data_IF_074786854932
#
_entry.id   IF_074786854932
#
_cell.length_a   1.000
_cell.length_b   1.000
_cell.length_c   1.000
_cell.angle_alpha   90.00
_cell.angle_beta   90.00
_cell.angle_gamma   90.00
#
_symmetry.space_group_name_H-M   'P 1'
#
loop_
_entity.id
_entity.type
_entity.pdbx_description
1 polymer ?
#
# COMPACT_ATOMS: atom_id res chain seq x y z
N UNK A 1 7.61 -21.88 -8.80
CA UNK A 1 6.28 -21.65 -8.28
C UNK A 1 6.19 -23.40 -7.79
N UNK A 2 6.50 -23.28 -6.63
CA UNK A 2 6.65 -24.62 -5.82
C UNK A 2 5.68 -24.35 -4.73
N UNK A 3 4.51 -25.57 -4.97
CA UNK A 3 3.85 -25.86 -4.35
C UNK A 3 4.24 -27.37 -3.50
N UNK A 4 5.07 -27.46 -2.50
CA UNK A 4 5.75 -28.71 -2.21
C UNK A 4 4.90 -29.99 -2.52
N UNK A 5 4.09 -29.79 -2.27
CA UNK A 5 2.63 -31.14 -2.28
C UNK A 5 2.14 -31.37 -3.69
N UNK A 6 2.68 -30.88 -4.49
CA UNK A 6 2.25 -31.12 -5.67
C UNK A 6 2.81 -31.59 -6.95
N UNK A 7 2.86 -32.58 -7.99
CA UNK A 7 3.64 -32.72 -8.60
C UNK A 7 2.96 -32.85 -10.02
N UNK A 8 3.45 -32.15 -11.09
CA UNK A 8 2.95 -32.02 -12.67
C UNK A 8 2.03 -30.75 -12.63
N UNK A 9 1.99 -29.71 -13.69
CA UNK A 9 1.30 -28.66 -13.74
C UNK A 9 0.78 -29.09 -15.06
N UNK A 10 -0.31 -28.40 -15.37
CA UNK A 10 -0.71 -28.56 -16.86
C UNK A 10 -2.05 -27.21 -16.91
N UNK A 11 -1.38 -26.41 -17.88
CA UNK A 11 -2.31 -24.93 -18.13
C UNK A 11 -3.22 -25.60 -18.86
N UNK A 12 -4.10 -24.47 -17.95
CA UNK A 12 -5.31 -24.53 -18.70
C UNK A 12 -5.79 -23.36 -19.12
N UNK A 13 -5.00 -22.00 -19.06
CA UNK A 13 -5.29 -21.00 -20.18
C UNK A 13 -4.27 -20.36 -19.67
N UNK A 14 -3.82 -19.61 -20.82
CA UNK A 14 -3.23 -18.47 -20.74
C UNK A 14 -3.62 -16.42 -21.25
N UNK A 15 -3.67 -15.87 -20.52
CA UNK A 15 -3.92 -14.57 -21.17
C UNK A 15 -3.18 -13.84 -21.01
N UNK A 16 -2.06 -12.98 -22.35
CA UNK A 16 -1.28 -11.89 -22.46
C UNK A 16 -2.26 -10.70 -22.69
N UNK A 17 -1.59 -9.66 -21.99
CA UNK A 17 -2.00 -8.41 -21.90
C UNK A 17 -0.68 -7.56 -22.16
N UNK A 18 -0.79 -6.21 -22.64
CA UNK A 18 0.24 -5.38 -22.32
C UNK A 18 0.57 -4.77 -21.33
N UNK A 19 1.71 -4.61 -20.91
CA UNK A 19 2.27 -4.23 -18.83
C UNK A 19 2.93 -2.41 -19.06
N UNK A 20 2.08 -2.23 -18.95
CA UNK A 20 2.44 -0.36 -18.71
C UNK A 20 3.03 -0.10 -17.46
N UNK A 21 3.60 0.46 -17.12
CA UNK A 21 3.79 1.25 -15.72
C UNK A 21 2.63 2.17 -15.41
N UNK A 22 1.73 1.90 -14.31
CA UNK A 22 1.05 2.75 -13.91
C UNK A 22 1.27 2.96 -12.02
N UNK A 23 0.31 4.00 -11.45
CA UNK A 23 1.14 4.53 -10.23
C UNK A 23 0.91 3.28 -9.14
N UNK A 24 0.10 2.37 -9.39
CA UNK A 24 -0.46 1.26 -8.70
C UNK A 24 0.63 0.10 -8.56
N UNK A 25 1.46 0.31 -9.89
CA UNK A 25 2.66 -0.90 -9.87
C UNK A 25 3.78 -0.11 -9.57
N UNK A 26 4.37 1.16 -9.66
CA UNK A 26 5.27 1.98 -9.64
C UNK A 26 5.98 1.72 -7.85
N UNK A 27 6.79 1.26 -7.82
CA UNK A 27 7.29 0.98 -6.56
C UNK A 27 8.03 1.73 -5.76
N UNK A 28 8.16 2.85 -6.29
CA UNK A 28 8.38 4.38 -5.45
C UNK A 28 6.99 4.48 -4.92
N UNK A 29 5.97 4.69 -5.79
CA UNK A 29 4.44 4.84 -5.51
C UNK A 29 3.76 4.18 -3.95
N UNK A 30 4.18 2.65 -4.24
CA UNK A 30 4.12 2.13 -3.14
C UNK A 30 4.83 2.21 -2.28
N UNK A 31 6.15 2.23 -1.79
CA UNK A 31 7.03 2.77 -0.82
C UNK A 31 6.04 4.29 -0.20
N UNK A 32 5.94 5.30 -1.07
CA UNK A 32 5.59 6.04 -0.55
C UNK A 32 3.86 5.73 0.32
N UNK A 33 3.30 4.65 -0.24
CA UNK A 33 1.84 4.26 0.53
C UNK A 33 2.22 3.85 2.07
N UNK A 34 2.82 3.04 1.87
CA UNK A 34 3.40 2.21 3.02
C UNK A 34 3.91 3.11 3.80
N UNK A 35 4.68 4.25 4.13
CA UNK A 35 5.13 5.06 4.56
C UNK A 35 3.66 6.04 5.42
N UNK A 36 2.83 6.51 4.21
CA UNK A 36 1.94 7.56 4.69
C UNK A 36 0.70 6.10 5.33
N UNK A 37 0.27 4.98 5.20
CA UNK A 37 0.26 4.08 5.94
C UNK A 37 0.04 3.97 7.40
N UNK A 38 1.76 4.02 7.70
CA UNK A 38 1.78 3.60 8.55
C UNK A 38 2.03 5.11 9.87
N UNK A 39 1.99 6.60 9.20
CA UNK A 39 1.91 7.60 9.93
C UNK A 39 0.15 7.66 10.43
N UNK A 40 -0.73 7.19 9.55
CA UNK A 40 -2.36 7.45 9.41
C UNK A 40 -2.47 6.40 10.60
N UNK A 41 -1.93 5.43 10.72
CA UNK A 41 -2.40 4.36 11.95
C UNK A 41 -1.70 5.38 12.96
N UNK A 42 0.15 5.63 12.91
CA UNK A 42 0.11 6.40 14.48
C UNK A 42 -0.86 7.57 14.40
N UNK A 43 -0.99 8.63 13.85
CA UNK A 43 -1.92 9.85 14.02
C UNK A 43 -3.32 9.21 14.93
N UNK A 44 -3.50 8.18 14.24
CA UNK A 44 -5.04 7.63 14.44
C UNK A 44 -4.97 7.49 16.00
N UNK A 45 -3.73 6.26 16.37
CA UNK A 45 -3.68 6.06 17.68
C UNK A 45 -3.05 7.25 18.71
N UNK A 46 -2.14 8.05 18.14
CA UNK A 46 -2.26 9.21 19.01
C UNK A 46 -3.45 9.93 19.50
N UNK A 47 -4.10 10.07 18.24
CA UNK A 47 -5.12 11.28 18.75
C UNK A 47 -6.30 10.17 19.63
N UNK A 48 -6.71 9.00 19.45
CA UNK A 48 -7.37 8.66 20.75
C UNK A 48 -6.22 8.16 22.10
N UNK A 49 -5.60 8.60 21.99
CA UNK A 49 -4.67 8.41 23.14
C UNK A 49 -4.81 10.18 23.71
N UNK A 50 -4.32 10.93 23.60
CA UNK A 50 -4.39 11.83 23.47
C UNK A 50 -5.47 12.44 23.72
N UNK A 51 -6.83 12.24 23.10
CA UNK A 51 -7.91 13.06 22.98
C UNK A 51 -8.76 12.70 24.59
N UNK A 52 -8.55 11.19 24.47
CA UNK A 52 -9.18 10.46 25.48
C UNK A 52 -8.33 10.98 27.48
N UNK A 53 -7.29 11.47 27.27
CA UNK A 53 -6.50 11.67 28.12
C UNK A 53 -7.10 13.01 29.41
N UNK A 54 -6.91 12.77 30.94
CA UNK A 54 -6.84 13.84 31.59
C UNK A 54 -5.89 15.33 31.59
N UNK A 55 -5.93 16.33 31.86
CA UNK A 55 -5.29 17.31 31.55
C UNK A 55 -4.59 17.11 32.74
N UNK A 56 -4.96 16.59 33.96
CA UNK A 56 -4.54 16.64 35.29
C UNK A 56 -3.63 15.31 35.74
N UNK A 57 -3.03 15.04 35.15
CA UNK A 57 -2.12 13.97 34.92
C UNK A 57 -0.48 13.90 35.21
N UNK A 58 0.18 13.34 35.60
CA UNK A 58 1.73 13.73 36.00
C UNK A 58 2.34 14.52 35.09
N UNK A 59 3.47 14.72 35.82
CA UNK A 59 4.25 15.81 34.29
C UNK A 59 5.12 15.04 33.52
N UNK A 60 5.19 13.69 33.99
CA UNK A 60 5.68 12.37 33.03
C UNK A 60 5.24 12.22 31.86
N UNK A 61 3.85 11.77 32.60
CA UNK A 61 2.29 11.51 31.76
C UNK A 61 2.45 12.69 30.44
N UNK A 62 2.54 13.92 31.09
CA UNK A 62 2.42 15.32 29.80
C UNK A 62 3.31 15.36 28.83
N UNK A 63 4.85 14.78 29.13
CA UNK A 63 5.92 14.82 28.60
C UNK A 63 5.78 13.10 27.46
N UNK A 64 5.05 12.68 27.70
CA UNK A 64 4.97 11.28 26.98
C UNK A 64 3.56 12.13 25.82
N UNK A 65 2.31 12.57 26.37
CA UNK A 65 1.47 13.06 25.63
C UNK A 65 1.87 14.32 24.76
N UNK A 66 2.60 14.92 24.95
CA UNK A 66 3.38 16.22 24.28
C UNK A 66 4.18 15.56 22.83
N UNK A 67 5.22 14.18 23.24
CA UNK A 67 5.63 13.70 22.43
C UNK A 67 5.14 12.47 21.36
N UNK A 68 3.77 12.60 21.35
CA UNK A 68 2.49 11.88 20.27
C UNK A 68 2.20 12.84 19.78
N UNK A 69 1.78 14.19 20.14
CA UNK A 69 1.48 15.19 19.57
C UNK A 69 2.47 16.00 17.98
N UNK A 70 3.90 15.89 18.86
CA UNK A 70 4.94 16.25 18.17
C UNK A 70 5.59 15.02 16.99
N UNK A 71 4.99 13.52 17.31
CA UNK A 71 5.28 12.89 16.50
C UNK A 71 4.37 13.03 15.12
N UNK A 72 2.85 13.10 15.93
CA UNK A 72 1.53 13.45 14.36
C UNK A 72 1.79 14.57 13.82
N UNK A 73 2.39 15.61 14.45
CA UNK A 73 2.79 16.98 13.36
C UNK A 73 3.86 16.21 12.51
N UNK A 74 4.23 15.32 12.86
CA UNK A 74 5.57 14.72 11.78
C UNK A 74 5.77 14.16 10.99
N UNK A 75 4.75 13.30 11.32
CA UNK A 75 3.56 12.23 10.39
C UNK A 75 2.53 12.77 9.36
N UNK A 76 1.71 14.16 9.86
CA UNK A 76 1.38 14.96 8.60
C UNK A 76 1.93 15.37 7.88
N UNK A 77 2.99 15.95 7.76
CA UNK A 77 4.21 16.60 7.22
C UNK A 77 4.54 15.30 5.90
N UNK A 78 5.25 14.10 6.51
CA UNK A 78 5.30 13.15 5.96
C UNK A 78 3.96 12.52 5.20
N UNK A 79 3.03 12.49 5.88
CA UNK A 79 1.30 12.29 4.31
C UNK A 79 1.43 13.44 3.23
N UNK A 80 1.61 14.76 4.08
CA UNK A 80 1.41 15.51 2.67
C UNK A 80 2.61 15.47 1.40
N UNK A 81 4.05 15.43 1.99
CA UNK A 81 5.12 15.16 1.02
C UNK A 81 4.97 13.99 0.25
N UNK A 82 4.53 12.58 0.85
CA UNK A 82 4.87 11.85 -0.30
C UNK A 82 2.96 11.41 -0.69
N UNK A 83 2.23 12.52 -0.51
CA UNK A 83 1.05 12.16 -1.23
C UNK A 83 0.86 13.50 -2.37
N UNK A 84 1.90 14.59 -2.56
CA UNK A 84 2.18 15.41 -3.56
C UNK A 84 3.16 14.43 -3.94
N UNK A 85 3.55 13.60 -4.22
CA UNK A 85 4.97 12.82 -4.89
C UNK A 85 3.97 11.92 -5.12
N UNK A 86 3.39 11.06 -4.59
CA UNK A 86 2.30 10.27 -5.27
C UNK A 86 1.52 10.77 -6.31
N UNK A 87 0.88 12.11 -6.29
CA UNK A 87 0.16 13.02 -7.68
C UNK A 87 1.12 13.15 -8.83
N UNK A 88 2.59 13.76 -8.06
CA UNK A 88 3.11 13.83 -9.48
C UNK A 88 3.26 11.95 -10.20
N UNK A 89 3.43 11.28 -9.61
CA UNK A 89 4.01 10.16 -10.48
C UNK A 89 2.13 9.55 -11.38
N UNK A 90 1.44 10.11 -10.95
CA UNK A 90 -0.05 9.79 -11.25
C UNK A 90 -0.03 10.69 -12.70
N UNK A 91 0.13 11.82 -12.92
CA UNK A 91 0.37 12.76 -14.04
C UNK A 91 0.92 12.49 -14.57
N UNK A 92 2.49 11.38 -14.78
CA UNK A 92 3.29 10.53 -15.69
C UNK A 92 2.28 9.66 -16.74
N UNK A 93 2.98 10.06 -17.76
CA UNK A 93 2.02 8.93 -19.05
C UNK A 93 2.97 7.05 -18.54
N UNK A 94 1.80 6.61 -18.59
CA UNK A 94 1.94 5.24 -18.55
C UNK A 94 3.04 4.92 -19.51
N UNK A 95 3.86 4.35 -19.40
CA UNK A 95 5.22 3.24 -20.04
C UNK A 95 5.29 2.19 -20.33
N UNK A 96 5.16 1.60 -21.63
CA UNK A 96 5.00 -0.13 -21.95
C UNK A 96 6.22 -0.47 -21.19
N UNK A 97 6.47 -1.78 -20.12
CA UNK A 97 7.38 -2.69 -19.70
C UNK A 97 7.48 -3.35 -20.29
N UNK A 98 6.32 -3.90 -20.41
CA UNK A 98 6.59 -5.45 -21.18
C UNK A 98 5.54 -6.58 -21.01
N UNK A 99 4.91 -7.01 -20.94
CA UNK A 99 3.67 -8.53 -21.01
C UNK A 99 3.44 -8.44 -19.80
N UNK A 100 1.91 -8.70 -19.53
CA UNK A 100 1.68 -9.55 -18.34
C UNK A 100 0.59 -10.79 -19.01
N UNK A 101 1.27 -11.67 -18.06
CA UNK A 101 0.60 -13.28 -17.77
C UNK A 101 -0.13 -13.59 -17.32
N UNK A 102 -1.73 -13.67 -17.25
CA UNK A 102 -2.16 -14.61 -16.13
C UNK A 102 -2.14 -15.80 -17.26
N UNK A 103 -1.77 -16.92 -16.38
CA UNK A 103 -1.52 -18.09 -16.10
C UNK A 103 -2.66 -19.12 -15.50
N UNK A 104 -3.84 -19.34 -15.84
CA UNK A 104 -4.60 -20.44 -15.15
C UNK A 104 -3.77 -22.12 -15.47
N UNK A 105 -3.80 -22.05 -14.04
CA UNK A 105 -3.20 -24.05 -14.30
C UNK A 105 -3.64 -24.67 -13.01
N UNK A 106 -4.05 -25.94 -13.53
CA UNK A 106 -4.13 -27.20 -12.51
C UNK A 106 -2.95 -28.26 -12.36
N UNK A 107 -2.79 -28.49 -10.59
CA UNK A 107 -1.96 -29.37 -10.29
C UNK A 107 -2.75 -30.44 -9.66
N UNK A 108 -1.54 -31.46 -9.30
CA UNK A 108 -2.12 -32.51 -9.06
C UNK A 108 -0.88 -33.09 -7.78
N UNK A 109 -1.65 -33.20 -6.49
CA UNK A 109 -1.26 -33.77 -5.51
C UNK A 109 -0.81 -35.19 -4.78
N UNK A 110 -0.03 -35.52 -4.48
CA UNK A 110 0.51 -36.84 -4.16
C UNK A 110 -0.76 -37.65 -3.89
N UNK A 111 -2.12 -37.27 -3.39
CA UNK A 111 -3.36 -38.25 -2.85
C UNK A 111 -4.36 -38.25 -4.42
N UNK A 112 -3.76 -37.74 -5.35
CA UNK A 112 -4.87 -37.48 -7.26
C UNK A 112 -5.61 -36.39 -6.86
N UNK A 113 -5.27 -35.76 -5.99
CA UNK A 113 -6.49 -34.11 -5.81
C UNK A 113 -6.35 -33.55 -6.52
N UNK A 114 -6.83 -32.57 -7.59
CA UNK A 114 -6.26 -31.39 -8.45
C UNK A 114 -6.56 -29.86 -7.55
N UNK A 115 -6.11 -29.08 -8.36
CA UNK A 115 -6.25 -28.26 -7.48
C UNK A 115 -6.51 -27.31 -8.55
N UNK A 116 -7.25 -26.38 -8.94
CA UNK A 116 -6.69 -25.05 -9.96
C UNK A 116 -6.43 -24.14 -9.27
N UNK A 117 -5.02 -22.82 -9.53
CA UNK A 117 -4.62 -22.37 -9.13
C UNK A 117 -4.31 -21.19 -10.32
N UNK A 118 -4.18 -20.15 -10.34
CA UNK A 118 -3.82 -19.14 -10.94
C UNK A 118 -2.92 -17.67 -10.77
N UNK A 119 -1.63 -17.52 -11.43
CA UNK A 119 -0.46 -16.86 -11.03
C UNK A 119 -0.29 -15.53 -12.20
N UNK A 120 -0.36 -14.61 -11.45
CA UNK A 120 -0.17 -13.28 -12.45
C UNK A 120 1.61 -13.70 -12.61
N UNK A 121 2.24 -13.39 -14.03
CA UNK A 121 4.00 -13.12 -14.23
C UNK A 121 3.58 -12.01 -15.20
N UNK A 122 4.84 -11.24 -15.14
CA UNK A 122 5.26 -9.54 -15.26
C UNK A 122 6.56 -10.42 -16.34
N UNK A 123 6.71 -10.15 -17.69
CA UNK A 123 7.70 -10.67 -18.97
C UNK A 123 8.34 -9.68 -19.48
N UNK A 124 9.33 -10.03 -19.12
CA UNK A 124 10.32 -8.77 -20.19
C UNK A 124 9.69 -8.43 -21.59
N UNK A 125 9.68 -6.95 -22.13
CA UNK A 125 9.37 -6.81 -23.32
C UNK A 125 9.89 -6.99 -24.55
N UNK A 126 11.17 -7.83 -24.57
CA UNK A 126 12.11 -8.17 -25.78
C UNK A 126 12.00 -9.81 -25.46
N UNK A 127 12.83 -10.36 -24.18
CA UNK A 127 12.96 -11.88 -23.90
C UNK A 127 11.72 -12.45 -23.71
N UNK A 128 10.59 -11.80 -23.30
CA UNK A 128 9.69 -12.61 -22.66
C UNK A 128 9.99 -13.57 -21.21
N UNK A 129 11.13 -13.36 -21.02
CA UNK A 129 11.83 -14.11 -19.69
C UNK A 129 10.76 -13.67 -18.35
N UNK A 130 10.15 -14.15 -17.23
CA UNK A 130 9.71 -13.75 -16.62
C UNK A 130 10.34 -13.19 -15.30
N UNK A 131 10.25 -11.63 -15.61
CA UNK A 131 11.09 -10.75 -14.30
C UNK A 131 10.39 -10.30 -13.08
N UNK A 132 8.93 -10.59 -13.02
CA UNK A 132 8.38 -10.60 -11.82
C UNK A 132 7.58 -11.56 -11.65
N UNK A 133 6.71 -11.80 -10.06
CA UNK A 133 5.43 -12.62 -10.10
C UNK A 133 4.50 -11.46 -9.39
N UNK A 134 3.57 -11.22 -10.07
CA UNK A 134 2.40 -10.29 -9.38
C UNK A 134 1.50 -11.35 -8.16
N UNK A 135 2.06 -11.11 -7.64
CA UNK A 135 0.93 -11.76 -6.11
C UNK A 135 -0.28 -11.32 -6.51
N UNK A 136 -1.60 -11.80 -6.07
CA UNK A 136 -3.00 -10.93 -6.21
C UNK A 136 -2.97 -9.76 -5.20
N UNK A 137 -2.03 -9.42 -4.11
CA UNK A 137 -2.23 -9.08 -2.75
C UNK A 137 -1.58 -7.31 -3.26
N UNK A 138 -0.43 -7.09 -4.31
CA UNK A 138 -0.07 -6.34 -4.31
C UNK A 138 -0.72 -4.95 -4.89
N UNK A 139 -1.85 -5.20 -5.76
CA UNK A 139 -3.02 -4.65 -6.82
C UNK A 139 -3.87 -4.45 -5.91
N UNK A 140 -4.86 -4.44 -4.57
CA UNK A 140 -5.91 -4.48 -3.53
C UNK A 140 -5.02 -3.69 -2.99
N UNK A 141 -3.76 -3.16 -2.09
CA UNK A 141 -3.40 -2.83 -1.50
C UNK A 141 -3.00 -1.39 -1.37
N UNK A 142 -3.69 -0.70 -2.59
CA UNK A 142 -3.33 0.32 -3.13
C UNK A 142 -4.74 1.22 -2.73
N UNK A 143 -4.84 1.09 -1.73
CA UNK A 143 -6.31 2.24 -1.14
C UNK A 143 -5.91 3.44 -1.03
N UNK A 144 -4.54 3.59 -0.33
CA UNK A 144 -4.33 5.41 -0.37
C UNK A 144 -4.14 6.12 -1.51
N UNK A 145 -3.53 5.22 -2.41
CA UNK A 145 -3.07 6.06 -3.67
C UNK A 145 -4.37 6.57 -4.22
N UNK A 146 -5.44 5.77 -4.27
CA UNK A 146 -6.57 5.80 -4.65
C UNK A 146 -7.17 6.78 -4.05
N UNK A 147 -7.77 7.06 -2.74
CA UNK A 147 -8.24 8.20 -1.97
C UNK A 147 -7.35 9.06 -2.16
N UNK A 148 -5.99 9.48 -2.41
CA UNK A 148 -4.78 10.35 -2.44
C UNK A 148 -5.23 10.93 -4.06
N UNK A 149 -5.36 10.45 -5.00
CA UNK A 149 -5.76 10.34 -6.59
C UNK A 149 -7.22 11.16 -6.30
N UNK A 150 -8.35 10.18 -6.34
CA UNK A 150 -9.86 10.99 -5.97
C UNK A 150 -10.33 12.17 -5.34
N UNK A 151 -9.87 12.14 -4.39
CA UNK A 151 -9.87 13.27 -2.91
C UNK A 151 -8.94 13.82 -2.21
N UNK A 152 -7.55 14.11 -2.88
CA UNK A 152 -6.38 14.66 -2.26
C UNK A 152 -6.59 15.87 -0.80
N UNK A 153 -7.30 16.53 -1.39
CA UNK A 153 -7.46 17.73 -0.31
C UNK A 153 -8.97 17.50 0.82
N UNK A 154 -9.37 16.75 0.63
CA UNK A 154 -10.72 15.77 1.51
C UNK A 154 -9.29 14.48 2.55
N UNK A 155 -8.93 14.06 2.27
CA UNK A 155 -7.59 13.10 2.73
C UNK A 155 -6.59 13.77 3.76
N UNK A 156 -6.31 15.44 3.07
CA UNK A 156 -5.05 15.74 3.92
C UNK A 156 -5.90 16.36 4.82
N UNK A 157 -7.15 17.10 4.98
CA UNK A 157 -7.63 17.84 6.01
C UNK A 157 -8.46 17.00 7.21
N UNK A 158 -8.49 15.59 7.00
CA UNK A 158 -8.47 14.75 7.61
C UNK A 158 -7.90 14.55 8.97
N UNK A 159 -6.52 14.34 7.92
CA UNK A 159 -5.24 14.21 8.87
C UNK A 159 -5.16 15.36 9.83
N UNK A 160 -4.93 16.59 9.32
CA UNK A 160 -4.68 18.11 9.86
C UNK A 160 -6.06 17.94 10.72
N UNK A 161 -7.40 17.65 10.42
CA UNK A 161 -8.42 18.05 11.25
C UNK A 161 -8.32 17.27 13.42
N UNK A 162 -7.29 15.71 13.00
CA UNK A 162 -6.87 14.82 13.68
C UNK A 162 -5.70 15.20 14.79
N UNK A 163 -5.17 15.88 14.08
CA UNK A 163 -3.81 16.59 14.51
C UNK A 163 -4.31 18.06 15.48
N UNK A 164 -4.79 18.83 14.91
CA UNK A 164 -5.07 19.81 15.51
C UNK A 164 -6.08 19.35 16.53
N UNK A 165 -6.75 18.61 16.78
CA UNK A 165 -8.12 18.24 18.05
C UNK A 165 -6.94 17.94 19.48
N UNK A 166 -5.59 17.29 18.93
CA UNK A 166 -4.86 16.91 19.88
C UNK A 166 -4.04 18.17 20.41
N UNK A 167 -3.71 19.11 19.33
CA UNK A 167 -3.02 20.46 20.03
C UNK A 167 -4.34 21.38 20.68
N UNK A 168 -5.22 21.33 20.21
CA UNK A 168 -6.58 22.02 20.78
C UNK A 168 -6.73 21.67 22.48
N UNK A 169 -6.20 20.39 22.74
CA UNK A 169 -6.13 19.76 24.11
C UNK A 169 -5.39 20.79 25.11
N UNK A 170 -4.52 21.29 24.76
CA UNK A 170 -3.41 22.34 25.79
C UNK A 170 -2.45 21.63 26.81
N UNK A 171 -1.85 20.57 25.77
CA UNK A 171 -0.93 19.38 26.99
C UNK A 171 0.79 20.45 26.85
#
# INVERSE_FOLDING_TARGET
>A
IRDSDYTGYEIVEIKMDSFFTSIYNNPLALRYEDSISNNIINIGAAHGTVTHCDLNIPNEDKVFIRSLIENSKNGLLTIKKYSDSIKFIGMVQPVFQGWQARVKYRSKNNQGQIKLSEGTYILDKESLEVVDNVSSHDFQNAHWIKEILEDYDGFIKEEERLVKEMLDKGF
#
